data_IF_829170823106
#
_entry.id   IF_829170823106
#
_cell.length_a   1.000
_cell.length_b   1.000
_cell.length_c   1.000
_cell.angle_alpha   90.00
_cell.angle_beta   90.00
_cell.angle_gamma   90.00
#
_symmetry.space_group_name_H-M   'P 1'
#
loop_
_entity.id
_entity.type
_entity.pdbx_description
1 polymer ?
#
# COMPACT_ATOMS: atom_id res chain seq x y z
N UNK A 1 3.90 -6.80 -0.80
CA UNK A 1 4.93 -5.69 -1.38
C UNK A 1 4.35 -6.23 -3.22
N UNK A 2 5.29 -6.72 -3.82
CA UNK A 2 4.91 -7.05 -5.55
C UNK A 2 4.02 -7.07 -5.84
N UNK A 3 2.61 -8.30 -5.87
CA UNK A 3 1.74 -8.19 -6.08
C UNK A 3 0.74 -6.87 -6.02
N UNK A 4 1.01 -6.57 -5.24
CA UNK A 4 -0.29 -4.52 -4.87
C UNK A 4 0.56 -4.09 -5.87
N UNK A 5 1.52 -3.52 -5.75
CA UNK A 5 2.42 -2.81 -6.89
C UNK A 5 2.43 -3.06 -8.62
N UNK A 6 2.14 -4.20 -8.51
CA UNK A 6 2.02 -4.65 -9.63
C UNK A 6 -0.17 -4.55 -10.51
N UNK A 7 -0.39 -4.88 -9.87
CA UNK A 7 -1.92 -3.94 -9.66
C UNK A 7 -2.25 -2.93 -9.46
N UNK A 8 -1.60 -2.14 -9.00
CA UNK A 8 -1.63 -0.59 -9.49
C UNK A 8 -1.12 -0.14 -10.55
N UNK A 9 -0.14 -0.59 -10.97
CA UNK A 9 0.24 -0.43 -12.38
C UNK A 9 -0.35 -1.24 -13.34
N UNK A 10 -1.29 -2.31 -13.47
CA UNK A 10 -2.28 -2.80 -14.10
C UNK A 10 -3.80 -1.42 -13.95
N UNK A 11 -4.08 -1.10 -13.16
CA UNK A 11 -5.05 -0.29 -12.81
C UNK A 11 -4.33 1.39 -13.67
N UNK A 12 -3.49 1.69 -13.38
CA UNK A 12 -2.70 2.75 -14.50
C UNK A 12 -2.92 2.34 -15.89
N UNK A 13 -2.35 1.46 -16.03
CA UNK A 13 -2.16 1.07 -17.24
C UNK A 13 -3.86 1.19 -18.79
N UNK A 14 -4.67 -0.05 -17.73
CA UNK A 14 -6.20 0.19 -17.84
C UNK A 14 -6.66 1.86 -17.73
N UNK A 15 -6.54 2.91 -17.13
CA UNK A 15 -6.96 4.21 -17.32
C UNK A 15 -6.27 4.22 -18.61
N UNK A 16 -5.32 4.71 -18.81
CA UNK A 16 -4.44 5.07 -20.19
C UNK A 16 -5.32 4.40 -21.13
N UNK A 17 -5.57 2.60 -21.24
CA UNK A 17 -6.54 2.37 -22.23
C UNK A 17 -7.39 2.93 -22.63
N UNK A 18 -8.34 2.86 -21.68
CA UNK A 18 -9.84 3.54 -21.65
C UNK A 18 -9.96 4.81 -22.15
N UNK A 19 -8.71 5.47 -21.91
CA UNK A 19 -8.96 7.02 -22.34
C UNK A 19 -8.22 7.32 -23.79
N UNK A 20 -7.61 6.53 -24.15
CA UNK A 20 -6.88 6.41 -25.66
C UNK A 20 -8.31 5.50 -26.12
N UNK A 21 -9.02 4.67 -25.97
CA UNK A 21 -10.44 4.12 -26.43
C UNK A 21 -11.29 5.27 -26.31
N UNK A 22 -11.59 5.99 -25.48
CA UNK A 22 -12.49 7.19 -25.67
C UNK A 22 -12.36 8.12 -26.39
N UNK A 23 -11.01 8.56 -27.04
CA UNK A 23 -10.47 9.27 -27.69
C UNK A 23 -11.00 9.07 -29.07
N UNK A 24 -10.57 7.69 -29.22
CA UNK A 24 -10.95 6.85 -30.99
C UNK A 24 -12.24 7.07 -30.87
N UNK A 25 -13.09 6.21 -29.90
CA UNK A 25 -14.56 6.34 -30.21
C UNK A 25 -15.17 8.05 -30.37
N UNK A 26 -14.68 8.91 -29.74
CA UNK A 26 -15.30 10.60 -29.77
C UNK A 26 -15.07 10.64 -31.49
N UNK A 27 -13.92 10.31 -31.96
CA UNK A 27 -13.51 10.82 -33.32
C UNK A 27 -14.66 9.98 -34.72
N UNK A 28 -15.42 8.50 -34.22
CA UNK A 28 -15.95 7.58 -34.78
C UNK A 28 -17.85 8.30 -34.30
N UNK A 29 -17.45 8.37 -33.29
CA UNK A 29 -18.66 8.44 -32.77
C UNK A 29 -19.26 10.57 -31.78
N UNK A 30 -19.23 10.81 -32.37
CA UNK A 30 -19.28 12.63 -31.81
C UNK A 30 -20.25 12.49 -30.50
N UNK A 31 -20.54 12.74 -29.71
CA UNK A 31 -21.71 12.63 -28.65
C UNK A 31 -22.05 12.13 -27.97
N UNK A 32 -21.11 10.90 -28.07
CA UNK A 32 -21.73 9.54 -27.22
C UNK A 32 -21.06 8.75 -25.94
N UNK A 33 -19.87 9.75 -25.64
CA UNK A 33 -18.37 9.39 -24.94
C UNK A 33 -19.22 9.30 -23.57
N UNK A 34 -19.21 8.28 -22.69
CA UNK A 34 -19.38 7.42 -21.21
C UNK A 34 -18.10 7.96 -20.55
N UNK A 35 -18.68 8.44 -19.60
CA UNK A 35 -17.76 9.00 -18.39
C UNK A 35 -16.93 7.26 -17.51
N UNK A 36 -17.93 5.86 -17.79
CA UNK A 36 -17.47 5.22 -17.44
C UNK A 36 -17.75 3.51 -18.30
N UNK A 37 -16.29 3.71 -19.35
CA UNK A 37 -16.52 3.10 -20.46
C UNK A 37 -15.95 1.49 -19.89
N UNK A 38 -16.74 0.32 -20.14
CA UNK A 38 -16.65 -0.98 -19.83
C UNK A 38 -16.07 -1.47 -21.31
N UNK A 39 -15.64 -2.78 -21.21
CA UNK A 39 -15.30 -3.36 -22.40
C UNK A 39 -16.05 -3.88 -23.17
N UNK A 40 -17.14 -4.79 -22.59
CA UNK A 40 -18.50 -4.55 -23.38
C UNK A 40 -19.53 -3.59 -24.16
N UNK A 41 -19.49 -2.29 -23.33
CA UNK A 41 -19.89 -1.29 -24.02
C UNK A 41 -19.45 -1.08 -24.73
N UNK A 42 -17.97 -0.71 -25.10
CA UNK A 42 -17.18 -0.26 -25.83
C UNK A 42 -17.20 -1.43 -27.57
N UNK A 43 -17.59 -2.68 -27.12
CA UNK A 43 -17.85 -3.69 -28.21
C UNK A 43 -19.10 -3.52 -29.20
N UNK A 44 -20.06 -2.93 -27.99
CA UNK A 44 -21.37 -2.78 -28.90
C UNK A 44 -21.06 -1.61 -29.32
N UNK A 45 -20.51 -0.43 -28.85
CA UNK A 45 -20.80 1.20 -29.69
C UNK A 45 -19.30 1.15 -31.03
N UNK A 46 -18.84 0.09 -30.81
CA UNK A 46 -17.57 -0.37 -32.18
C UNK A 46 -18.26 -1.57 -33.45
N UNK A 47 -19.27 -2.58 -32.65
CA UNK A 47 -20.11 -3.66 -33.50
C UNK A 47 -20.86 -2.45 -35.01
N UNK A 48 -21.71 -1.60 -34.27
CA UNK A 48 -22.72 -0.61 -34.51
C UNK A 48 -22.02 -0.06 -35.44
N UNK A 49 -20.73 0.50 -36.07
CA UNK A 49 -20.36 1.49 -36.48
C UNK A 49 -19.59 0.85 -37.57
N UNK A 50 -19.63 1.37 -38.74
CA UNK A 50 -19.18 0.74 -40.05
C UNK A 50 -18.57 2.10 -40.92
N UNK A 51 -17.62 2.68 -40.22
CA UNK A 51 -17.08 3.73 -41.31
C UNK A 51 -16.56 3.49 -43.15
N UNK A 52 -17.57 3.79 -43.61
CA UNK A 52 -16.71 4.05 -45.18
C UNK A 52 -15.17 4.62 -45.54
N UNK A 53 -14.80 5.40 -44.71
CA UNK A 53 -13.84 6.02 -45.22
C UNK A 53 -12.56 5.73 -44.97
N UNK A 54 -11.61 5.59 -45.30
CA UNK A 54 -10.39 5.09 -45.10
C UNK A 54 -9.76 5.81 -43.27
N UNK A 55 -10.07 6.90 -43.14
CA UNK A 55 -9.54 7.34 -41.93
C UNK A 55 -10.46 6.85 -40.64
N UNK A 56 -11.88 6.56 -41.07
CA UNK A 56 -12.77 5.94 -39.53
C UNK A 56 -12.62 4.30 -39.88
N UNK A 57 -12.05 4.11 -41.04
CA UNK A 57 -11.97 2.19 -40.85
C UNK A 57 -10.82 2.16 -40.10
N UNK A 58 -9.33 3.34 -40.39
CA UNK A 58 -8.15 2.93 -39.89
C UNK A 58 -8.41 2.86 -38.04
N UNK A 59 -9.20 4.56 -37.58
CA UNK A 59 -9.56 4.72 -36.46
C UNK A 59 -10.46 3.91 -35.72
N UNK A 60 -11.28 2.56 -35.87
CA UNK A 60 -11.79 1.72 -35.80
C UNK A 60 -11.00 0.62 -35.59
N UNK A 61 -9.92 0.69 -36.06
CA UNK A 61 -9.10 -0.50 -36.18
C UNK A 61 -8.23 -0.48 -34.97
N UNK A 62 -7.89 0.53 -34.80
CA UNK A 62 -6.95 1.14 -33.34
C UNK A 62 -7.35 0.75 -31.91
N UNK A 63 -9.13 1.10 -32.29
CA UNK A 63 -10.13 1.32 -31.12
C UNK A 63 -10.26 -0.18 -30.74
N UNK A 64 -10.38 -1.32 -31.71
CA UNK A 64 -10.58 -2.78 -31.54
C UNK A 64 -9.04 -3.14 -30.69
N UNK A 65 -7.91 -2.39 -31.13
CA UNK A 65 -6.73 -2.90 -31.12
C UNK A 65 -6.27 -2.68 -29.30
N UNK A 66 -7.07 -1.53 -29.08
CA UNK A 66 -7.14 -0.80 -27.53
C UNK A 66 -8.64 -1.80 -26.34
N UNK A 67 -9.53 -2.07 -27.49
CA UNK A 67 -10.16 -2.69 -26.50
C UNK A 67 -9.71 -4.30 -26.44
N UNK A 68 -8.95 -5.14 -27.36
CA UNK A 68 -8.96 -6.23 -27.00
C UNK A 68 -7.16 -6.05 -25.78
N UNK A 69 -6.87 -4.71 -26.03
CA UNK A 69 -5.77 -4.67 -24.75
C UNK A 69 -6.37 -4.61 -23.42
N UNK A 70 -7.59 -3.73 -23.13
CA UNK A 70 -8.67 -3.46 -22.03
C UNK A 70 -8.89 -4.64 -21.62
N UNK A 71 -9.62 -5.26 -22.35
CA UNK A 71 -9.91 -6.98 -22.21
C UNK A 71 -9.13 -7.48 -21.34
N UNK A 72 -7.80 -7.53 -21.60
CA UNK A 72 -6.80 -8.50 -20.79
C UNK A 72 -6.10 -7.92 -19.62
N UNK A 73 -6.08 -6.73 -19.76
CA UNK A 73 -5.84 -5.61 -18.74
C UNK A 73 -6.90 -5.75 -17.64
N UNK A 74 -7.93 -6.11 -17.70
CA UNK A 74 -9.43 -6.77 -16.85
C UNK A 74 -9.13 -7.62 -16.27
N UNK A 75 -8.46 -8.90 -16.78
CA UNK A 75 -8.35 -10.08 -16.69
C UNK A 75 -7.25 -10.25 -15.44
N UNK A 76 -6.53 -9.47 -15.64
CA UNK A 76 -5.30 -9.25 -15.12
C UNK A 76 -5.34 -9.12 -13.72
N UNK A 77 -6.42 -7.99 -14.05
CA UNK A 77 -6.61 -7.04 -12.48
C UNK A 77 -7.29 -8.07 -11.40
N UNK A 78 -8.53 -8.73 -12.30
CA UNK A 78 -8.96 -10.06 -11.57
C UNK A 78 -8.17 -10.35 -10.52
N UNK A 79 -7.68 -11.38 -11.42
CA UNK A 79 -6.60 -12.52 -11.44
C UNK A 79 -6.05 -11.93 -9.60
N UNK A 80 -5.35 -10.67 -10.29
CA UNK A 80 -4.49 -10.06 -9.26
C UNK A 80 -5.46 -9.52 -7.70
N UNK A 81 -6.54 -9.67 -8.35
CA UNK A 81 -7.34 -9.08 -6.74
C UNK A 81 -7.48 -10.51 -6.10
N UNK A 82 -8.24 -11.71 -6.80
CA UNK A 82 -8.06 -12.69 -6.21
C UNK A 82 -7.00 -13.64 -5.61
N UNK A 83 -5.67 -13.42 -6.22
CA UNK A 83 -4.49 -13.53 -5.45
C UNK A 83 -4.48 -12.81 -3.74
N UNK A 84 -4.41 -11.68 -4.24
CA UNK A 84 -4.48 -10.74 -3.07
C UNK A 84 -4.97 -11.06 -1.74
N UNK A 85 -6.42 -11.05 -2.33
CA UNK A 85 -7.71 -11.82 -1.14
C UNK A 85 -6.90 -13.44 -0.47
N UNK A 86 -6.51 -13.95 -1.32
CA UNK A 86 -6.22 -15.57 -1.14
C UNK A 86 -5.04 -15.51 0.05
N UNK A 87 -3.69 -14.43 -0.20
CA UNK A 87 -2.87 -14.04 0.49
C UNK A 87 -3.13 -13.21 1.79
N UNK A 88 -4.50 -12.73 1.58
CA UNK A 88 -4.57 -12.22 3.07
C UNK A 88 -5.30 -13.09 4.07
N UNK A 89 -5.97 -13.69 3.49
CA UNK A 89 -6.56 -14.85 4.03
C UNK A 89 -5.60 -15.64 4.33
N UNK A 90 -4.74 -16.20 4.04
CA UNK A 90 -3.19 -16.86 3.81
C UNK A 90 -2.34 -16.22 5.25
N UNK A 91 -2.29 -15.02 5.69
CA UNK A 91 -1.67 -14.44 6.82
C UNK A 91 -2.55 -14.53 8.09
N UNK A 92 -3.42 -14.80 7.77
CA UNK A 92 -4.24 -15.13 9.00
C UNK A 92 -4.98 -13.38 9.83
N UNK A 93 -4.46 -12.55 8.68
CA UNK A 93 -5.07 -10.98 8.97
C UNK A 93 -6.47 -10.73 9.55
N UNK A 94 -6.88 -10.27 10.12
CA UNK A 94 -8.04 -9.67 10.07
C UNK A 94 -8.90 -8.49 9.87
N UNK A 95 -7.96 -7.84 9.30
CA UNK A 95 -7.98 -6.20 8.94
C UNK A 95 -9.18 -6.22 7.84
N UNK A 96 -9.69 -7.23 7.29
CA UNK A 96 -10.70 -7.08 6.19
C UNK A 96 -12.15 -6.92 7.12
N UNK A 97 -12.08 -7.57 8.63
CA UNK A 97 -12.99 -7.31 9.10
C UNK A 97 -13.38 -5.97 9.29
N UNK A 98 -12.53 -5.16 9.59
CA UNK A 98 -12.74 -3.88 9.85
C UNK A 98 -13.54 -3.29 8.39
N UNK A 99 -14.94 -2.21 8.83
CA UNK A 99 -15.64 -1.70 7.74
C UNK A 99 -14.71 -1.08 6.73
N UNK A 100 -15.24 -0.89 5.57
CA UNK A 100 -14.70 -0.22 4.09
C UNK A 100 -12.95 -0.53 4.05
N UNK A 101 -12.13 -1.79 4.63
CA UNK A 101 -10.95 -2.34 4.36
C UNK A 101 -10.83 -3.47 3.56
N UNK A 102 -11.38 -3.33 2.23
CA UNK A 102 -11.37 -4.65 1.41
C UNK A 102 -9.93 -4.88 1.28
N UNK A 103 -9.72 -6.51 0.32
CA UNK A 103 -8.59 -6.94 0.37
C UNK A 103 -7.28 -6.27 -0.17
N UNK A 104 -8.04 -5.35 -1.42
CA UNK A 104 -6.16 -4.38 -1.84
C UNK A 104 -6.30 -4.03 -0.59
N UNK A 105 -6.84 -3.28 0.18
CA UNK A 105 -6.62 -2.35 1.29
C UNK A 105 -5.96 -2.87 2.34
N UNK A 106 -6.49 -4.12 2.95
CA UNK A 106 -5.50 -5.65 3.67
C UNK A 106 -4.19 -5.52 3.01
N UNK A 107 -4.47 -5.96 1.86
CA UNK A 107 -3.04 -6.58 1.34
C UNK A 107 -1.90 -5.56 1.34
N UNK A 108 -2.40 -4.34 0.88
CA UNK A 108 -1.53 -2.86 0.79
C UNK A 108 -1.11 -2.45 2.19
N UNK A 109 -2.06 -2.57 3.19
CA UNK A 109 -1.65 -2.27 4.97
C UNK A 109 -0.51 -2.84 4.87
N UNK A 110 -0.59 -4.46 4.93
CA UNK A 110 0.19 -5.52 5.03
C UNK A 110 1.76 -5.18 5.02
N UNK A 111 1.79 -5.24 3.30
CA UNK A 111 2.80 -5.36 2.66
C UNK A 111 3.81 -3.49 2.92
N UNK A 112 2.83 -2.85 3.31
CA UNK A 112 3.96 -1.40 3.63
C UNK A 112 4.62 -1.42 5.27
N UNK A 113 3.37 -2.23 6.05
CA UNK A 113 3.54 -2.07 7.48
C UNK A 113 4.80 -2.48 7.70
N UNK A 114 4.66 -4.14 7.12
CA UNK A 114 5.32 -5.30 7.51
C UNK A 114 5.45 -5.91 9.09
N UNK A 115 6.48 -5.82 10.01
CA UNK A 115 6.43 -5.70 10.91
C UNK A 115 5.73 -4.29 11.58
N UNK A 116 4.54 -4.73 12.94
CA UNK A 116 3.49 -3.58 13.47
C UNK A 116 4.42 -3.23 14.69
N UNK A 117 5.80 -3.35 15.04
CA UNK A 117 6.82 -3.26 16.70
C UNK A 117 7.39 -2.25 16.08
N UNK A 118 7.84 -1.90 14.59
CA UNK A 118 8.71 -1.03 14.22
C UNK A 118 7.87 0.49 15.02
N UNK A 119 6.40 0.97 14.90
CA UNK A 119 5.72 1.69 15.62
C UNK A 119 5.28 1.77 16.86
N UNK A 120 6.34 2.40 17.61
CA UNK A 120 5.90 2.88 18.99
C UNK A 120 5.11 3.44 19.53
N UNK A 121 3.76 4.07 18.87
CA UNK A 121 2.87 3.85 19.79
C UNK A 121 1.54 3.97 18.15
N UNK A 122 0.41 4.74 18.36
CA UNK A 122 -0.75 4.83 17.33
C UNK A 122 -0.26 6.24 17.04
N UNK A 123 0.12 7.00 17.63
CA UNK A 123 0.30 8.48 17.00
C UNK A 123 1.53 8.30 15.99
N UNK A 124 2.58 7.35 16.36
CA UNK A 124 3.76 7.19 14.99
C UNK A 124 3.40 6.73 13.88
N UNK A 125 2.15 5.71 14.11
CA UNK A 125 1.51 4.90 13.03
C UNK A 125 0.17 6.26 12.25
N UNK A 126 0.10 6.82 13.22
CA UNK A 126 -0.80 7.94 12.46
C UNK A 126 0.33 9.09 11.44
N UNK A 127 1.13 9.41 12.19
CA UNK A 127 2.14 10.46 11.25
C UNK A 127 2.61 9.73 10.01
N UNK A 128 3.07 8.05 10.35
CA UNK A 128 3.42 7.80 8.74
C UNK A 128 2.12 7.50 8.03
N UNK A 129 1.09 7.19 8.60
CA UNK A 129 0.02 6.95 7.62
C UNK A 129 -0.55 8.52 6.84
N UNK A 130 -0.14 9.49 7.43
CA UNK A 130 -0.72 10.80 7.14
C UNK A 130 -1.74 11.37 7.78
N UNK A 131 -2.39 10.61 8.90
CA UNK A 131 -3.56 10.74 9.26
C UNK A 131 -4.12 10.96 10.76
N UNK A 132 -2.04 11.80 11.34
CA UNK A 132 -2.27 12.61 12.61
C UNK A 132 -2.94 13.65 12.35
N UNK A 133 -3.49 14.26 13.64
CA UNK A 133 -3.82 15.48 13.51
C UNK A 133 -3.48 16.28 13.13
N UNK A 134 -3.19 17.66 12.20
CA UNK A 134 -2.71 18.85 11.87
C UNK A 134 -3.21 19.56 12.85
N UNK A 135 -2.71 20.10 14.08
CA UNK A 135 -2.75 21.10 14.75
C UNK A 135 -3.14 22.60 13.68
N UNK A 136 -4.19 23.02 13.91
CA UNK A 136 -4.50 24.48 12.86
C UNK A 136 -4.99 25.70 14.01
N UNK A 137 -3.62 26.12 14.40
CA UNK A 137 -3.28 27.41 15.06
C UNK A 137 -2.53 28.66 14.45
N UNK A 138 -3.10 29.51 13.44
CA UNK A 138 -2.11 30.45 13.55
C UNK A 138 -3.91 31.97 13.31
N UNK A 139 -3.72 32.50 14.35
CA UNK A 139 -4.76 33.52 14.22
C UNK A 139 -5.18 33.89 12.85
N UNK A 140 -6.80 34.10 12.80
CA UNK A 140 -7.31 34.87 12.02
C UNK A 140 -7.76 34.01 10.80
N UNK A 141 -6.96 33.55 9.67
CA UNK A 141 -7.15 32.48 8.75
C UNK A 141 -6.16 31.37 8.27
N UNK A 142 -7.20 30.60 8.74
CA UNK A 142 -6.14 29.15 7.96
C UNK A 142 -6.81 28.38 6.97
N UNK A 143 -6.08 28.90 5.83
CA UNK A 143 -6.12 28.07 4.48
C UNK A 143 -5.15 26.86 4.27
N UNK A 144 -6.10 25.56 4.33
CA UNK A 144 -5.27 24.86 4.60
C UNK A 144 -4.62 24.25 3.45
N UNK A 145 -2.86 24.15 4.06
CA UNK A 145 -1.99 23.62 2.58
C UNK A 145 -2.37 21.92 2.98
N UNK A 146 -2.11 21.36 2.16
CA UNK A 146 -2.36 19.77 1.98
C UNK A 146 -1.01 19.56 2.65
N UNK A 147 -0.80 18.70 3.86
CA UNK A 147 0.08 18.23 4.03
C UNK A 147 0.95 16.98 3.34
N UNK A 148 1.63 17.21 2.98
CA UNK A 148 2.60 16.14 1.77
C UNK A 148 3.31 14.49 2.80
N UNK A 149 3.31 15.28 4.14
CA UNK A 149 3.98 13.96 5.18
C UNK A 149 3.64 12.57 5.17
N UNK A 150 4.01 11.86 5.35
CA UNK A 150 3.41 10.15 5.22
C UNK A 150 3.04 9.60 4.20
N UNK A 151 2.52 7.79 4.33
CA UNK A 151 2.68 7.14 3.09
C UNK A 151 1.40 7.20 2.34
N UNK A 152 1.42 8.13 1.13
CA UNK A 152 -0.03 8.34 0.83
C UNK A 152 -0.94 6.89 -0.28
N UNK A 153 -0.10 6.29 -0.26
CA UNK A 153 -0.77 4.62 -0.62
C UNK A 153 -1.77 4.20 0.59
N UNK A 154 -1.14 4.24 1.75
CA UNK A 154 -1.95 3.53 2.98
C UNK A 154 -3.10 5.44 3.37
N UNK A 155 -2.75 6.47 3.01
CA UNK A 155 -3.57 7.12 3.42
C UNK A 155 -4.88 7.16 2.75
N UNK A 156 -4.99 7.03 1.31
CA UNK A 156 -5.49 6.64 0.51
C UNK A 156 -6.29 5.58 0.31
N UNK A 157 -5.83 4.66 0.50
CA UNK A 157 -6.76 3.64 1.77
C UNK A 157 -7.45 3.93 2.47
N UNK A 158 -7.03 4.12 3.68
CA UNK A 158 -7.78 4.90 4.47
C UNK A 158 -8.96 5.66 4.48
N UNK A 159 -8.81 6.53 3.20
CA UNK A 159 -9.43 7.19 2.72
C UNK A 159 -10.82 6.74 2.19
N UNK A 160 -10.21 5.54 0.80
CA UNK A 160 -11.30 4.93 0.50
C UNK A 160 -12.61 4.15 1.64
N UNK A 161 -11.61 3.80 2.67
CA UNK A 161 -12.48 2.86 3.71
C UNK A 161 -13.38 4.28 4.32
N UNK A 162 -12.91 5.20 4.98
CA UNK A 162 -13.77 6.34 5.57
C UNK A 162 -15.28 6.63 4.32
N UNK A 163 -14.95 7.08 2.98
CA UNK A 163 -15.70 7.09 2.07
C UNK A 163 -16.53 5.69 2.37
N UNK A 164 -16.39 4.48 2.09
CA UNK A 164 -16.77 3.82 2.02
C UNK A 164 -18.11 3.67 3.49
N UNK A 165 -17.60 3.54 4.61
CA UNK A 165 -18.01 3.53 6.10
C UNK A 165 -18.95 4.62 6.08
N UNK A 166 -18.90 5.73 5.16
CA UNK A 166 -20.12 7.40 5.07
C UNK A 166 -20.90 6.64 4.47
N UNK A 167 -20.94 5.70 3.12
CA UNK A 167 -22.11 5.18 2.46
C UNK A 167 -22.88 4.06 2.84
N UNK A 168 -21.83 3.25 3.76
CA UNK A 168 -22.89 2.36 4.10
C UNK A 168 -23.34 2.42 5.80
N UNK A 169 -24.44 1.78 6.55
CA UNK A 169 -24.98 1.51 7.71
C UNK A 169 -23.87 1.29 8.26
N UNK A 170 -22.65 1.81 8.71
CA UNK A 170 -21.75 1.98 10.39
C UNK A 170 -21.59 2.95 10.99
N UNK A 171 -20.56 2.10 11.90
CA UNK A 171 -20.45 3.02 13.13
C UNK A 171 -19.47 4.42 12.85
N UNK A 172 -18.90 3.89 12.03
CA UNK A 172 -18.26 5.23 10.88
C UNK A 172 -19.03 6.51 10.23
N UNK A 173 -19.99 5.65 10.05
CA UNK A 173 -21.39 7.14 9.44
C UNK A 173 -21.77 7.77 10.24
N UNK A 174 -21.98 6.89 12.03
CA UNK A 174 -22.01 7.94 12.57
C UNK A 174 -22.04 8.58 13.51
N UNK A 175 -20.49 8.42 13.31
CA UNK A 175 -19.38 8.91 14.13
C UNK A 175 -19.01 10.23 12.94
N UNK A 176 -19.31 10.18 11.70
CA UNK A 176 -19.22 11.37 11.00
C UNK A 176 -20.17 12.69 10.93
N UNK A 177 -21.44 11.62 10.88
CA UNK A 177 -22.29 12.80 11.00
C UNK A 177 -22.25 13.30 12.65
N UNK A 178 -22.24 12.50 13.65
CA UNK A 178 -21.68 13.35 14.80
C UNK A 178 -20.95 14.74 14.75
N UNK A 179 -19.59 14.16 14.18
CA UNK A 179 -18.63 15.56 13.85
C UNK A 179 -19.59 16.43 12.94
N UNK A 180 -20.17 16.14 11.57
CA UNK A 180 -20.84 17.30 10.87
C UNK A 180 -21.93 18.34 11.83
N UNK A 181 -22.53 17.44 13.13
CA UNK A 181 -23.75 18.09 13.78
C UNK A 181 -22.81 19.16 14.87
N UNK A 182 -21.56 18.59 15.50
CA UNK A 182 -21.15 19.57 15.70
C UNK A 182 -20.04 20.71 15.11
N UNK A 183 -20.42 21.15 14.27
CA UNK A 183 -20.21 22.19 13.14
C UNK A 183 -18.66 21.94 12.43
N UNK A 184 -18.55 20.70 12.03
CA UNK A 184 -17.27 20.24 11.33
C UNK A 184 -17.35 20.51 9.84
N UNK A 185 -16.36 20.93 9.64
CA UNK A 185 -16.82 21.18 7.45
C UNK A 185 -16.67 19.26 7.56
N UNK A 186 -17.15 19.18 5.81
CA UNK A 186 -17.36 18.09 5.48
C UNK A 186 -15.26 17.29 5.92
N UNK A 187 -14.42 18.02 5.34
CA UNK A 187 -13.15 17.71 5.03
C UNK A 187 -12.66 17.09 6.45
N UNK A 188 -13.12 18.17 7.55
CA UNK A 188 -12.88 17.99 9.25
C UNK A 188 -13.07 16.63 9.87
N UNK A 189 -14.51 16.56 9.61
CA UNK A 189 -14.71 15.38 9.57
C UNK A 189 -14.33 14.03 9.16
N UNK A 190 -14.34 13.94 7.73
CA UNK A 190 -13.66 12.72 7.31
C UNK A 190 -11.98 12.67 7.94
N UNK A 191 -11.10 14.04 8.06
CA UNK A 191 -10.13 13.51 8.70
C UNK A 191 -9.81 13.09 10.19
N UNK A 192 -11.22 13.45 11.21
CA UNK A 192 -11.58 12.87 11.96
C UNK A 192 -11.33 11.29 11.86
N UNK A 193 -12.48 10.76 10.61
CA UNK A 193 -13.18 9.50 10.42
C UNK A 193 -11.80 8.73 10.36
N UNK A 194 -10.80 9.58 9.21
CA UNK A 194 -9.83 8.50 8.95
C UNK A 194 -8.88 8.46 10.31
N UNK A 195 -8.58 9.21 10.73
CA UNK A 195 -7.69 8.82 12.19
C UNK A 195 -8.24 7.86 12.82
N UNK A 196 -9.43 7.88 12.76
CA UNK A 196 -10.00 6.62 13.98
C UNK A 196 -10.42 5.27 13.32
N UNK A 197 -10.36 5.14 11.87
CA UNK A 197 -10.09 4.57 10.99
C UNK A 197 -8.20 4.29 10.84
N UNK A 198 -6.99 4.95 11.21
CA UNK A 198 -6.15 4.30 11.37
C UNK A 198 -5.56 3.76 12.70
N UNK A 199 -6.48 4.83 13.83
CA UNK A 199 -6.27 4.06 15.03
C UNK A 199 -7.03 2.05 15.37
N UNK A 200 -7.95 1.86 14.63
CA UNK A 200 -8.59 0.60 14.28
C UNK A 200 -7.64 -0.23 13.55
N UNK A 201 -6.66 0.23 12.76
CA UNK A 201 -5.95 -0.85 11.86
C UNK A 201 -4.79 -1.23 12.91
N UNK A 202 -4.34 0.24 13.56
CA UNK A 202 -2.91 -0.44 14.47
C UNK A 202 -3.69 -1.34 15.34
N UNK A 203 -4.26 -1.29 16.13
CA UNK A 203 -5.13 -2.39 17.07
C UNK A 203 -5.22 -3.55 16.37
N UNK A 204 -5.70 -3.87 15.45
CA UNK A 204 -5.86 -4.48 14.20
C UNK A 204 -4.61 -5.53 14.17
N UNK A 205 -3.60 -4.62 13.57
CA UNK A 205 -2.20 -5.09 13.29
C UNK A 205 -1.76 -5.65 14.63
N UNK A 206 -1.92 -5.10 16.05
CA UNK A 206 -1.12 -5.51 17.13
C UNK A 206 -1.73 -6.63 17.58
N UNK A 207 -3.17 -7.01 16.85
CA UNK A 207 -3.91 -8.48 17.69
C UNK A 207 -3.36 -9.20 17.03
N UNK A 208 -3.22 -9.39 15.53
CA UNK A 208 -2.65 -10.17 14.09
C UNK A 208 -1.50 -10.88 14.76
N UNK A 209 -0.52 -9.60 15.18
CA UNK A 209 0.90 -9.94 15.73
C UNK A 209 0.41 -10.46 16.83
N UNK A 210 -0.08 -10.37 17.73
CA UNK A 210 0.40 -11.45 19.21
C UNK A 210 0.03 -12.63 18.67
N UNK A 211 -1.41 -12.57 18.24
CA UNK A 211 -1.95 -14.16 17.39
C UNK A 211 -1.27 -15.02 16.97
N UNK A 212 -0.10 -14.62 16.07
CA UNK A 212 0.91 -15.41 15.44
C UNK A 212 2.01 -15.74 16.71
N UNK A 213 2.59 -14.98 17.48
CA UNK A 213 3.19 -15.21 18.43
C UNK A 213 2.41 -16.56 19.18
N UNK A 214 1.23 -16.29 19.51
CA UNK A 214 0.35 -17.22 20.64
C UNK A 214 0.08 -18.18 20.04
N UNK A 215 0.23 -18.77 18.75
CA UNK A 215 0.03 -19.96 18.07
C UNK A 215 1.15 -21.15 18.08
N UNK A 216 1.17 -22.25 18.90
CA UNK A 216 2.01 -23.24 18.89
C UNK A 216 2.72 -24.03 17.63
N UNK A 217 3.99 -22.93 17.21
CA UNK A 217 3.92 -23.19 15.61
C UNK A 217 5.17 -24.49 16.60
N UNK A 218 5.41 -25.76 16.15
CA UNK A 218 6.71 -26.17 16.35
C UNK A 218 7.44 -26.87 16.10
N UNK A 219 8.59 -26.87 16.70
CA UNK A 219 10.07 -27.17 16.73
C UNK A 219 10.35 -28.18 15.59
N UNK A 220 10.29 -27.94 14.63
CA UNK A 220 10.98 -28.83 13.17
C UNK A 220 12.23 -28.53 13.01
N UNK A 221 12.98 -29.60 13.51
CA UNK A 221 14.44 -29.56 12.87
C UNK A 221 15.52 -30.28 14.33
N UNK A 222 14.88 -31.25 15.01
CA UNK A 222 16.50 -32.05 15.51
C UNK A 222 16.21 -33.99 15.30
N UNK A 223 15.65 -33.99 13.75
CA UNK A 223 15.81 -35.24 13.25
C UNK A 223 17.10 -35.47 12.41
N UNK A 224 18.40 -36.05 13.73
CA UNK A 224 19.66 -36.68 12.58
C UNK A 224 19.02 -38.12 13.26
N UNK A 225 18.12 -38.98 11.86
CA UNK A 225 18.45 -40.08 11.86
C UNK A 225 19.76 -40.63 11.69
N UNK A 226 20.63 -40.54 12.50
CA UNK A 226 21.93 -41.82 11.52
C UNK A 226 20.87 -43.08 10.94
N UNK A 227 21.57 -43.39 9.57
CA UNK A 227 21.53 -44.80 8.87
C UNK A 227 22.73 -44.54 7.45
N UNK A 228 23.40 -45.00 7.81
CA UNK A 228 24.14 -45.62 6.92
C UNK A 228 25.41 -46.02 7.28
N UNK A 229 25.72 -47.34 7.34
CA UNK A 229 26.10 -48.50 6.45
C UNK A 229 27.69 -48.74 6.77
N UNK A 230 27.77 -50.15 7.48
CA UNK A 230 29.50 -49.99 7.59
C UNK A 230 29.94 -50.14 6.04
N UNK A 231 31.48 -49.63 5.91
CA UNK A 231 32.30 -50.13 5.25
C UNK A 231 33.46 -49.46 5.68
N UNK A 232 35.15 -50.42 6.28
CA UNK A 232 35.95 -50.34 6.00
C UNK A 232 36.61 -51.23 5.42
N UNK A 233 37.47 -50.18 4.35
CA UNK A 233 38.98 -50.35 4.97
C UNK A 233 40.09 -49.60 4.21
N UNK A 234 40.77 -49.52 4.96
CA UNK A 234 42.38 -49.15 4.69
C UNK A 234 42.73 -47.81 4.42
N UNK A 235 43.39 -47.14 5.16
CA UNK A 235 45.07 -46.52 5.16
C UNK A 235 45.03 -46.04 4.24
N UNK A 236 45.52 -44.17 4.06
CA UNK A 236 46.96 -43.78 4.28
C UNK A 236 46.97 -42.49 4.97
N UNK A 237 48.57 -42.15 5.63
CA UNK A 237 48.37 -41.32 6.33
C UNK A 237 49.04 -40.29 5.50
N UNK A 238 48.14 -38.83 6.10
CA UNK A 238 48.90 -37.63 6.15
C UNK A 238 48.40 -36.39 6.90
N UNK A 239 49.24 -35.48 7.54
CA UNK A 239 49.07 -34.51 7.85
C UNK A 239 48.26 -33.78 8.91
N UNK A 240 48.99 -33.68 10.25
CA UNK A 240 47.89 -32.33 11.28
C UNK A 240 47.79 -31.28 10.66
N UNK A 241 46.77 -30.76 11.08
CA UNK A 241 46.05 -29.33 11.47
C UNK A 241 47.00 -28.24 11.32
N UNK A 242 47.31 -27.04 10.58
CA UNK A 242 48.06 -25.88 10.96
C UNK A 242 47.01 -24.79 11.59
N UNK A 243 47.84 -24.02 12.56
CA UNK A 243 46.80 -22.80 13.65
C UNK A 243 46.45 -21.82 12.55
N UNK A 244 45.30 -21.35 12.99
CA UNK A 244 44.28 -20.04 12.91
C UNK A 244 45.56 -19.08 12.92
N UNK A 245 45.32 -17.77 12.28
CA UNK A 245 45.76 -16.98 11.60
C UNK A 245 45.11 -15.76 12.82
N UNK A 246 46.36 -15.19 13.02
CA UNK A 246 45.88 -13.60 14.09
C UNK A 246 45.13 -12.73 14.04
N UNK A 247 44.41 -12.24 14.45
CA UNK A 247 43.24 -11.23 14.84
C UNK A 247 43.41 -9.87 14.55
N UNK A 248 43.29 -9.06 13.79
CA UNK A 248 43.68 -7.67 13.48
C UNK A 248 43.06 -6.93 14.32
N UNK A 249 43.96 -6.07 15.40
CA UNK A 249 43.60 -5.20 15.99
C UNK A 249 42.66 -4.28 15.42
N UNK A 250 41.86 -3.56 15.34
CA UNK A 250 41.34 -2.38 15.10
C UNK A 250 41.74 -1.23 16.00
N UNK A 251 42.36 -0.33 16.08
CA UNK A 251 42.80 0.48 16.63
C UNK A 251 41.97 1.77 16.58
N UNK A 252 41.06 2.36 18.03
CA UNK A 252 40.10 3.21 18.86
C UNK A 252 40.23 3.93 18.02
N UNK A 253 39.00 4.97 17.42
CA UNK A 253 38.43 6.27 16.85
C UNK A 253 39.05 7.51 18.40
N UNK A 254 39.45 8.51 17.34
CA UNK A 254 40.41 9.95 18.33
C UNK A 254 38.99 10.69 18.66
N UNK A 255 39.03 11.34 19.79
CA UNK A 255 37.85 11.56 20.79
C UNK A 255 37.78 13.49 20.21
N UNK A 256 36.53 14.02 20.26
CA UNK A 256 36.06 14.83 19.34
C UNK A 256 36.72 16.39 20.57
N UNK A 257 37.25 16.92 19.82
CA UNK A 257 37.88 18.28 20.66
C UNK A 257 36.95 19.23 21.25
N UNK A 258 36.78 19.74 22.30
CA UNK A 258 36.25 20.89 23.06
C UNK A 258 35.74 22.13 22.56
N UNK A 259 34.73 22.41 21.78
CA UNK A 259 34.53 23.76 21.50
C UNK A 259 34.83 24.79 22.71
N UNK A 260 35.65 25.75 22.33
CA UNK A 260 35.72 26.61 23.46
C UNK A 260 34.74 28.06 23.11
N UNK A 261 33.86 28.46 24.07
CA UNK A 261 32.74 29.28 23.99
C UNK A 261 33.22 30.80 24.51
N UNK A 262 32.41 31.64 23.51
CA UNK A 262 33.49 32.87 23.31
C UNK A 262 32.62 34.14 24.36
N UNK A 263 32.96 35.11 24.80
CA UNK A 263 32.48 35.56 25.91
C UNK A 263 31.74 36.57 25.47
N UNK A 264 30.43 37.22 26.32
CA UNK A 264 29.39 37.75 25.54
C UNK A 264 29.80 39.30 25.72
N UNK A 265 29.96 40.24 24.41
CA UNK A 265 29.30 41.91 24.05
C UNK A 265 29.12 42.60 25.21
N UNK A 266 29.59 43.37 25.67
CA UNK A 266 29.21 44.50 26.62
C UNK A 266 28.14 45.51 26.19
N UNK A 267 26.84 46.19 26.33
CA UNK A 267 26.11 47.47 26.44
C UNK A 267 26.80 48.09 26.12
N UNK A 268 27.10 49.64 25.16
CA UNK A 268 27.24 50.72 25.81
C UNK A 268 26.84 51.52 24.77
N UNK A 269 25.56 52.85 25.35
CA UNK A 269 25.54 54.11 24.98
C UNK A 269 23.99 53.71 24.40
#
# INVERSE_FOLDING_TARGET
RMLTDRRAELVSQRVQTVNRLQRLLSELIPGEVKLNLTAPQARDMLSRRRPRDPGGKTCKRLALEQLEDLVVIDRRIKASDKELKAMVIASGSRLMDLPGIGPIGAARILADVGDVARFADRNRFASWTGTAPLDASSGEQIRHRLSRAGNRKINHMLHMAALSQIRLDTDGRAYYRRKRAAGKTHLEALRCLKRRISDAVYRQLLRDAAHADASPGGHCGASLTSSAVDFHPLIDTSDQPLPDPPQRRYAAPPRPRKRQVAPPLKSTG
#
